data_IF_783723790689
#
_entry.id   IF_783723790689
#
_cell.length_a   1.000
_cell.length_b   1.000
_cell.length_c   1.000
_cell.angle_alpha   90.00
_cell.angle_beta   90.00
_cell.angle_gamma   90.00
#
_symmetry.space_group_name_H-M   'P 1'
#
loop_
_entity.id
_entity.type
_entity.pdbx_description
1 polymer ?
#
# COMPACT_ATOMS: atom_id res chain seq x y z
N UNK A 1 -31.64 -6.72 -47.12
CA UNK A 1 -31.65 -8.05 -45.70
C UNK A 1 -30.46 -8.21 -46.02
N UNK A 2 -29.58 -8.63 -47.58
CA UNK A 2 -28.68 -9.39 -47.62
C UNK A 2 -27.55 -8.23 -47.43
N UNK A 3 -27.49 -7.42 -47.53
CA UNK A 3 -26.52 -6.14 -47.71
C UNK A 3 -25.99 -5.55 -46.04
N UNK A 4 -27.05 -5.89 -45.50
CA UNK A 4 -27.04 -5.81 -43.81
C UNK A 4 -26.05 -6.38 -43.39
N UNK A 5 -26.18 -7.78 -43.27
CA UNK A 5 -25.95 -9.03 -42.96
C UNK A 5 -24.56 -9.13 -43.52
N UNK A 6 -24.05 -8.53 -44.62
CA UNK A 6 -22.50 -9.21 -45.17
C UNK A 6 -22.03 -7.70 -44.43
N UNK A 7 -22.69 -6.51 -44.15
CA UNK A 7 -21.89 -5.24 -43.60
C UNK A 7 -21.72 -6.10 -42.09
N UNK A 8 -22.60 -6.45 -41.20
CA UNK A 8 -22.21 -6.82 -40.06
C UNK A 8 -21.49 -8.11 -39.39
N UNK A 9 -21.34 -8.98 -40.92
CA UNK A 9 -20.23 -9.74 -40.85
C UNK A 9 -19.13 -9.26 -41.08
N UNK A 10 -19.08 -8.59 -42.44
CA UNK A 10 -17.48 -7.32 -42.48
C UNK A 10 -16.74 -7.27 -41.09
N UNK A 11 -18.18 -5.86 -40.25
CA UNK A 11 -17.73 -5.62 -39.20
C UNK A 11 -17.14 -6.41 -37.95
N UNK A 12 -17.89 -7.33 -37.71
CA UNK A 12 -17.98 -8.41 -37.02
C UNK A 12 -16.32 -9.20 -37.12
N UNK A 13 -16.05 -9.58 -38.52
CA UNK A 13 -14.53 -9.89 -38.93
C UNK A 13 -13.91 -8.66 -38.50
N UNK A 14 -13.74 -7.75 -38.63
CA UNK A 14 -12.72 -6.21 -38.64
C UNK A 14 -12.44 -6.62 -37.03
N UNK A 15 -13.33 -6.95 -35.63
CA UNK A 15 -13.35 -6.59 -34.61
C UNK A 15 -12.63 -8.04 -33.99
N UNK A 16 -12.78 -9.05 -35.09
CA UNK A 16 -12.23 -10.31 -34.50
C UNK A 16 -10.94 -10.46 -34.95
N UNK A 17 -10.63 -9.89 -36.15
CA UNK A 17 -9.46 -9.88 -37.29
C UNK A 17 -8.23 -8.79 -36.32
N UNK A 18 -8.45 -7.79 -35.04
CA UNK A 18 -7.47 -7.05 -34.78
C UNK A 18 -6.65 -7.61 -34.24
N UNK A 19 -5.62 -7.54 -35.25
CA UNK A 19 -4.08 -7.67 -35.17
C UNK A 19 -3.64 -7.37 -33.41
N UNK A 20 -3.16 -8.28 -32.54
CA UNK A 20 -2.66 -7.44 -31.31
C UNK A 20 -1.65 -6.80 -31.64
N UNK A 21 -1.05 -6.01 -30.83
CA UNK A 21 -0.25 -5.49 -31.21
C UNK A 21 1.35 -6.37 -30.18
N UNK A 22 1.88 -6.80 -31.34
CA UNK A 22 2.88 -7.68 -31.37
C UNK A 22 3.85 -7.64 -29.60
N UNK A 23 3.84 -6.79 -29.72
CA UNK A 23 5.03 -5.43 -28.70
C UNK A 23 3.70 -5.07 -27.40
N UNK A 24 2.96 -5.72 -27.00
CA UNK A 24 2.15 -5.41 -25.95
C UNK A 24 2.47 -6.18 -25.01
N UNK A 25 2.74 -5.90 -23.77
CA UNK A 25 2.70 -7.02 -22.88
C UNK A 25 1.03 -7.78 -23.03
N UNK A 26 1.34 -8.67 -22.37
CA UNK A 26 0.03 -8.68 -21.53
C UNK A 26 -0.08 -8.43 -20.33
N UNK A 27 -1.71 -8.71 -20.25
CA UNK A 27 -2.28 -7.80 -19.33
C UNK A 27 -1.66 -8.26 -17.85
N UNK A 28 -1.51 -7.35 -17.08
CA UNK A 28 -0.72 -7.61 -15.85
C UNK A 28 -1.82 -7.86 -14.76
N UNK A 29 -2.56 -9.58 -14.76
CA UNK A 29 -3.23 -9.87 -13.59
C UNK A 29 -2.60 -9.97 -11.93
N UNK A 30 -1.62 -10.07 -11.73
CA UNK A 30 -0.92 -9.90 -10.72
C UNK A 30 -0.73 -8.83 -9.98
N UNK A 31 -0.78 -7.52 -11.14
CA UNK A 31 -0.52 -5.93 -10.79
C UNK A 31 1.32 -5.86 -10.14
N UNK A 32 2.14 -6.52 -10.79
CA UNK A 32 3.62 -6.78 -10.55
C UNK A 32 3.73 -5.23 -10.90
N UNK A 33 3.55 -4.38 -11.67
CA UNK A 33 4.15 -3.38 -12.45
C UNK A 33 3.71 -2.31 -11.14
N UNK A 34 3.13 -2.49 -10.00
CA UNK A 34 2.40 -1.64 -8.86
C UNK A 34 3.50 -1.73 -7.64
N UNK A 35 4.05 -2.97 -7.46
CA UNK A 35 4.99 -3.47 -6.29
C UNK A 35 5.91 -2.10 -6.33
N UNK A 36 6.08 -1.82 -6.86
CA UNK A 36 7.70 -0.69 -6.77
C UNK A 36 6.84 0.75 -6.51
N UNK A 37 5.98 1.16 -6.45
CA UNK A 37 4.72 1.94 -6.48
C UNK A 37 4.33 2.37 -4.90
N UNK A 38 3.92 1.09 -4.18
CA UNK A 38 3.93 0.78 -2.64
C UNK A 38 4.92 1.48 -1.95
N UNK A 39 4.34 2.22 -0.82
CA UNK A 39 6.09 2.81 0.58
C UNK A 39 5.27 2.39 1.62
N UNK A 40 5.99 1.23 2.42
CA UNK A 40 5.60 1.19 3.61
C UNK A 40 6.03 2.16 4.47
N UNK A 41 5.67 2.68 5.36
CA UNK A 41 5.77 3.70 6.22
C UNK A 41 6.46 3.42 7.94
N UNK A 42 5.80 2.41 7.92
CA UNK A 42 6.03 1.34 9.39
C UNK A 42 4.97 0.60 9.63
N UNK A 43 5.17 0.75 11.36
CA UNK A 43 3.63 -0.37 11.85
C UNK A 43 3.60 0.43 13.18
N UNK A 44 2.07 0.43 13.48
CA UNK A 44 1.83 0.96 14.68
C UNK A 44 1.87 -0.55 15.64
N UNK A 45 2.44 -0.89 16.86
CA UNK A 45 2.22 -1.69 18.24
C UNK A 45 1.60 -1.87 19.13
N UNK A 46 0.29 -2.79 18.93
CA UNK A 46 -0.64 -2.88 19.54
C UNK A 46 -1.03 -4.16 20.33
N UNK A 47 -2.39 -4.35 20.74
CA UNK A 47 -2.71 -5.91 20.58
C UNK A 47 -2.52 -6.72 19.29
N UNK A 48 -2.43 -6.02 18.05
CA UNK A 48 -2.59 -7.02 16.87
C UNK A 48 -1.39 -5.77 15.92
N UNK A 49 -0.05 -6.06 15.31
CA UNK A 49 0.96 -4.85 14.41
C UNK A 49 -0.33 -4.63 13.69
N UNK A 50 0.29 -3.41 13.62
CA UNK A 50 -0.78 -2.49 12.20
C UNK A 50 0.29 -2.26 11.22
N UNK A 51 0.24 -2.45 10.22
CA UNK A 51 1.30 -1.89 8.91
C UNK A 51 0.42 -0.33 8.06
N UNK A 52 1.43 0.70 8.26
CA UNK A 52 1.03 1.32 7.26
C UNK A 52 1.91 1.49 6.14
N UNK A 53 0.75 1.14 4.76
CA UNK A 53 1.24 1.92 3.32
C UNK A 53 0.57 2.68 2.92
N UNK A 54 1.28 3.35 1.93
CA UNK A 54 0.80 4.15 0.76
C UNK A 54 1.07 3.93 -0.40
N UNK A 55 -0.43 3.38 -1.10
CA UNK A 55 -0.62 2.97 -2.46
C UNK A 55 0.10 3.72 -4.14
N UNK A 56 0.24 3.75 -4.74
CA UNK A 56 0.58 4.57 -6.03
C UNK A 56 -0.56 5.75 -6.28
N UNK A 57 -1.53 5.54 -5.75
CA UNK A 57 -2.32 6.87 -5.94
C UNK A 57 -2.23 7.44 -4.88
N UNK A 58 -1.25 7.52 -3.84
CA UNK A 58 -0.85 8.71 -2.67
C UNK A 58 -2.09 7.94 -2.04
N UNK A 59 -2.90 7.32 -1.59
CA UNK A 59 -3.80 6.68 -0.53
C UNK A 59 -3.55 6.05 0.58
N UNK A 60 -3.55 6.17 1.94
CA UNK A 60 -3.14 5.50 2.98
C UNK A 60 -3.61 4.51 3.34
N UNK A 61 -3.09 3.24 3.47
CA UNK A 61 -4.02 1.94 4.07
C UNK A 61 -3.42 1.36 5.06
N UNK A 62 -4.42 1.24 6.16
CA UNK A 62 -3.69 0.69 7.69
C UNK A 62 -4.27 -0.64 7.23
N UNK A 63 -3.17 -1.59 7.83
CA UNK A 63 -2.84 -3.26 7.39
C UNK A 63 -2.71 -4.30 8.34
N UNK A 64 -3.73 -5.21 8.66
CA UNK A 64 -3.23 -6.41 9.79
C UNK A 64 -2.73 -7.95 9.06
N UNK A 65 -2.02 -8.60 9.41
CA UNK A 65 -1.76 -9.86 8.94
C UNK A 65 -2.90 -10.73 8.84
N UNK A 66 -2.59 -11.18 7.23
CA UNK A 66 -3.87 -12.12 6.57
C UNK A 66 -4.67 -11.33 6.06
N UNK A 67 -4.59 -10.22 5.54
CA UNK A 67 -5.55 -8.80 5.33
C UNK A 67 -5.53 -9.16 3.40
N UNK A 68 -6.83 -8.56 2.80
CA UNK A 68 -5.96 -9.04 1.09
C UNK A 68 -6.22 -7.27 0.98
N UNK A 69 -5.14 -6.70 0.03
CA UNK A 69 -5.18 -5.61 -0.66
C UNK A 69 -6.39 -5.22 -1.75
N UNK A 70 -6.40 -3.98 -2.12
CA UNK A 70 -7.32 -3.61 -3.34
C UNK A 70 -6.75 -3.95 -5.03
N UNK A 71 -5.08 -4.49 -4.45
CA UNK A 71 -4.53 -5.19 -5.71
C UNK A 71 -5.11 -6.48 -5.58
N UNK A 72 -5.72 -7.33 -4.81
CA UNK A 72 -5.70 -8.94 -4.50
C UNK A 72 -4.44 -9.73 -3.74
N UNK A 73 -3.40 -8.97 -3.60
CA UNK A 73 -2.29 -9.05 -2.30
C UNK A 73 -2.66 -9.55 -1.31
N UNK A 74 -1.86 -10.30 -0.83
CA UNK A 74 -1.89 -11.18 0.68
C UNK A 74 -1.10 -10.44 1.82
N UNK A 75 -1.01 -9.71 2.75
CA UNK A 75 -0.49 -9.57 3.94
C UNK A 75 0.01 -10.46 4.81
N UNK A 76 1.51 -10.90 4.39
CA UNK A 76 1.94 -12.17 5.41
C UNK A 76 2.22 -11.94 6.76
N UNK A 77 3.66 -10.57 6.74
CA UNK A 77 4.22 -10.53 7.46
C UNK A 77 3.92 -8.74 8.08
N UNK A 78 4.08 -8.54 9.48
CA UNK A 78 4.65 -7.20 9.71
C UNK A 78 5.39 -6.54 10.73
N UNK A 79 7.03 -6.26 10.07
CA UNK A 79 7.86 -5.92 11.16
C UNK A 79 7.86 -4.56 11.64
N UNK A 80 9.24 -4.24 12.21
CA UNK A 80 8.78 -3.02 12.56
C UNK A 80 9.99 -2.10 11.11
N UNK A 81 10.64 -2.94 10.57
CA UNK A 81 11.37 -2.53 9.33
C UNK A 81 11.11 -3.01 7.75
N UNK A 82 10.08 -3.84 7.73
CA UNK A 82 9.69 -4.48 7.09
C UNK A 82 8.17 -5.00 6.89
N UNK A 83 7.37 -4.85 5.56
CA UNK A 83 5.91 -5.49 5.14
C UNK A 83 6.30 -6.20 4.34
N UNK A 84 5.63 -7.52 4.34
CA UNK A 84 5.47 -8.54 3.67
C UNK A 84 4.39 -9.18 3.11
N UNK A 85 4.18 -9.40 1.48
CA UNK A 85 3.01 -9.92 1.13
C UNK A 85 3.14 -11.02 -0.46
N UNK A 86 2.04 -11.70 -0.13
CA UNK A 86 1.84 -13.04 -1.16
C UNK A 86 1.22 -12.35 -2.19
N UNK A 87 2.01 -12.16 -3.46
CA UNK A 87 1.09 -11.66 -5.01
C UNK A 87 -0.06 -12.98 -5.27
N UNK A 88 0.34 -13.95 -5.20
CA UNK A 88 -0.75 -14.91 -5.75
C UNK A 88 0.09 -16.21 -5.82
N UNK A 89 -0.41 -17.09 -6.33
CA UNK A 89 0.03 -18.84 -6.74
C UNK A 89 0.90 -18.53 -8.00
N UNK A 90 0.24 -18.16 -8.87
CA UNK A 90 0.70 -18.19 -10.60
C UNK A 90 1.53 -16.63 -11.06
N UNK A 91 1.67 -16.07 -9.74
CA UNK A 91 2.37 -14.85 -9.93
C UNK A 91 4.13 -14.80 -9.46
N UNK A 92 4.62 -14.10 -10.45
CA UNK A 92 6.43 -13.98 -10.23
C UNK A 92 6.68 -12.61 -10.03
N UNK A 93 7.43 -12.25 -8.58
CA UNK A 93 7.67 -13.07 -7.78
C UNK A 93 5.84 -13.75 -6.76
N UNK A 94 6.36 -14.72 -6.15
CA UNK A 94 5.61 -15.36 -5.43
C UNK A 94 5.27 -14.00 -4.40
N UNK A 95 6.10 -13.82 -3.65
CA UNK A 95 6.28 -12.70 -2.45
C UNK A 95 6.75 -11.83 -3.04
N UNK A 96 6.59 -10.51 -2.28
CA UNK A 96 7.22 -8.77 -2.21
C UNK A 96 7.47 -8.56 -1.27
N UNK A 97 8.74 -7.80 -0.66
CA UNK A 97 8.35 -7.38 0.53
C UNK A 97 8.98 -5.53 0.08
N UNK A 98 8.40 -4.99 1.26
CA UNK A 98 9.05 -3.71 1.42
C UNK A 98 9.74 -3.23 2.73
N UNK A 99 10.96 -2.68 2.53
CA UNK A 99 11.98 -1.86 3.44
C UNK A 99 10.99 -0.79 4.37
N UNK A 100 11.18 0.14 5.09
CA UNK A 100 10.32 0.56 5.60
C UNK A 100 10.72 1.83 5.22
N UNK A 101 10.27 2.66 4.22
CA UNK A 101 11.03 4.21 4.05
C UNK A 101 10.60 5.53 5.07
N UNK A 102 12.25 5.64 5.46
CA UNK A 102 11.78 7.03 6.59
C UNK A 102 13.27 7.01 6.91
N UNK A 103 14.18 7.44 6.63
CA UNK A 103 15.51 7.73 7.46
C UNK A 103 15.70 9.21 6.75
N UNK A 104 14.95 10.07 6.34
CA UNK A 104 15.66 11.62 6.19
C UNK A 104 14.18 12.90 7.24
N UNK A 105 13.23 11.99 7.64
CA UNK A 105 12.07 12.99 7.99
C UNK A 105 11.84 12.26 9.72
N UNK A 106 12.44 12.25 10.58
CA UNK A 106 12.32 11.69 11.80
C UNK A 106 12.19 12.75 12.48
N UNK A 107 12.56 13.93 11.90
CA UNK A 107 12.36 15.54 12.94
C UNK A 107 11.04 15.55 13.41
N UNK A 108 10.76 14.90 15.02
CA UNK A 108 9.56 15.58 15.52
C UNK A 108 8.99 17.09 15.54
N UNK A 109 8.34 16.54 14.81
CA UNK A 109 7.78 18.12 15.23
C UNK A 109 7.32 19.00 16.59
N UNK A 110 8.29 20.00 17.08
CA UNK A 110 8.05 20.41 18.13
C UNK A 110 7.27 21.44 18.39
N UNK A 111 5.86 21.10 18.01
CA UNK A 111 4.96 21.96 18.06
C UNK A 111 4.49 22.47 19.30
N UNK A 112 3.77 23.39 19.35
CA UNK A 112 3.68 24.06 20.99
C UNK A 112 2.57 22.99 21.88
N UNK A 113 1.70 21.70 21.06
CA UNK A 113 1.46 20.89 21.81
C UNK A 113 2.74 19.70 22.60
N UNK A 114 3.64 19.62 21.82
CA UNK A 114 4.27 19.21 22.93
C UNK A 114 5.47 19.81 24.26
N UNK A 115 4.79 20.87 23.97
CA UNK A 115 5.35 22.23 25.29
C UNK A 115 4.21 22.30 26.03
N UNK A 116 3.03 22.20 25.96
CA UNK A 116 1.77 21.86 26.80
C UNK A 116 2.15 20.67 27.39
N UNK A 117 2.42 19.04 26.64
CA UNK A 117 2.85 18.00 27.51
C UNK A 117 3.99 18.28 28.81
N UNK A 118 4.94 19.04 28.08
CA UNK A 118 6.31 18.70 29.35
C UNK A 118 6.18 20.36 30.19
N UNK A 119 5.09 21.10 30.12
CA UNK A 119 4.43 21.98 31.10
C UNK A 119 3.52 21.46 32.36
N UNK A 120 2.81 20.64 31.94
CA UNK A 120 2.22 19.69 32.92
C UNK A 120 3.28 18.62 33.79
N UNK A 121 3.99 18.37 33.02
CA UNK A 121 4.72 17.32 33.82
C UNK A 121 5.61 18.42 34.86
N UNK A 122 5.91 19.27 34.27
CA UNK A 122 7.26 20.24 35.42
C UNK A 122 5.63 20.79 36.46
N UNK A 123 4.83 20.99 36.70
CA UNK A 123 3.77 21.10 37.01
C UNK A 123 3.13 20.01 38.59
N UNK A 124 3.09 19.01 38.01
CA UNK A 124 3.14 17.55 38.47
C UNK A 124 3.98 17.67 39.54
N UNK A 125 4.91 17.44 38.91
CA UNK A 125 6.40 17.44 39.74
C UNK A 125 6.65 18.59 40.77
N UNK A 126 6.59 19.28 40.62
CA UNK A 126 6.68 20.41 41.66
C UNK A 126 6.13 20.60 42.56
N UNK A 127 4.30 20.40 42.38
CA UNK A 127 3.32 20.32 43.26
C UNK A 127 3.53 18.76 44.20
N UNK A 128 4.49 17.36 43.95
CA UNK A 128 4.70 16.71 44.72
C UNK A 128 5.51 17.47 45.62
N UNK A 129 6.60 18.46 44.98
CA UNK A 129 8.29 18.46 46.33
C UNK A 129 7.61 19.69 47.20
N UNK A 130 6.69 19.89 47.42
CA UNK A 130 6.23 21.26 48.27
C UNK A 130 5.04 20.43 48.94
N UNK A 131 5.03 19.08 49.46
CA UNK A 131 4.20 18.23 50.65
C UNK A 131 5.21 18.10 51.29
N UNK A 132 6.19 18.00 51.89
CA UNK A 132 7.18 17.33 52.48
C UNK A 132 7.75 17.83 53.57
#
# INVERSE_FOLDING_TARGET
>A
MITERVVFACVLCLLLSGMRDPFQPPPDTCKIAQLNQWLFRGMIQGKHAVGILRDAGKHWHRVTVGELLPTGWRVISITVDELQISTGKDCTPAQWRWKRDGAQNEKMDSGPYALRSALRQHSDNAARHADR
#
